data_IF_367135061290
#
_entry.id   IF_367135061290
#
_cell.length_a   1.000
_cell.length_b   1.000
_cell.length_c   1.000
_cell.angle_alpha   90.00
_cell.angle_beta   90.00
_cell.angle_gamma   90.00
#
_symmetry.space_group_name_H-M   'P 1'
#
loop_
_entity.id
_entity.type
_entity.pdbx_description
1 polymer ?
#
# COMPACT_ATOMS: atom_id res chain seq x y z
N UNK A 1 74.28 -36.33 7.29
CA UNK A 1 73.54 -35.63 6.35
C UNK A 1 72.53 -36.64 5.70
N UNK A 2 71.15 -35.73 5.57
CA UNK A 2 70.00 -36.49 5.60
C UNK A 2 69.13 -38.10 5.80
N UNK A 3 68.01 -37.36 6.93
CA UNK A 3 66.94 -37.90 7.08
C UNK A 3 65.84 -36.70 7.17
N UNK A 4 64.68 -37.74 6.10
CA UNK A 4 63.11 -37.76 5.86
C UNK A 4 62.65 -36.70 6.61
N UNK A 5 61.89 -36.04 6.16
CA UNK A 5 60.81 -34.76 6.39
C UNK A 5 59.83 -35.69 5.87
N UNK A 6 58.80 -36.46 7.24
CA UNK A 6 57.70 -36.33 7.20
C UNK A 6 56.74 -35.10 7.39
N UNK A 7 55.84 -35.33 6.83
CA UNK A 7 54.74 -34.43 6.75
C UNK A 7 53.97 -34.01 8.14
N UNK A 8 53.68 -32.61 8.60
CA UNK A 8 52.58 -32.55 9.58
C UNK A 8 51.43 -32.06 8.84
N UNK A 9 50.35 -32.96 9.43
CA UNK A 9 48.75 -32.34 9.58
C UNK A 9 48.80 -30.77 9.95
N UNK A 10 47.80 -29.72 10.01
CA UNK A 10 47.46 -28.82 11.04
C UNK A 10 46.19 -29.31 11.34
N UNK A 11 45.89 -29.35 12.85
CA UNK A 11 45.04 -29.76 13.38
C UNK A 11 43.83 -28.03 13.59
N UNK A 12 42.84 -28.15 13.48
CA UNK A 12 41.93 -27.50 13.88
C UNK A 12 41.77 -27.04 15.71
N UNK A 13 42.64 -25.65 15.93
CA UNK A 13 42.27 -24.98 16.91
C UNK A 13 43.71 -24.51 17.95
N UNK A 14 43.65 -23.36 17.94
CA UNK A 14 44.14 -21.85 18.49
C UNK A 14 44.87 -20.63 17.69
N UNK A 15 43.65 -19.76 18.10
CA UNK A 15 44.31 -18.13 16.99
C UNK A 15 45.44 -17.73 17.40
N UNK A 16 46.54 -17.93 16.90
CA UNK A 16 47.10 -16.49 17.25
C UNK A 16 48.67 -16.97 16.02
N UNK A 17 48.76 -16.11 15.28
CA UNK A 17 49.79 -16.13 14.41
C UNK A 17 49.98 -14.90 13.22
N UNK A 18 50.96 -14.28 13.32
CA UNK A 18 51.31 -12.65 12.46
C UNK A 18 50.76 -12.86 10.66
N UNK A 19 49.62 -12.41 10.18
CA UNK A 19 49.33 -12.69 8.87
C UNK A 19 50.61 -11.75 7.72
N UNK A 20 51.10 -12.33 7.02
CA UNK A 20 52.49 -12.24 6.80
C UNK A 20 51.89 -11.17 5.18
N UNK A 21 51.77 -10.69 4.86
CA UNK A 21 51.81 -9.73 3.83
C UNK A 21 51.36 -10.62 2.39
N UNK A 22 50.05 -10.98 2.03
CA UNK A 22 50.11 -11.35 0.64
C UNK A 22 50.22 -10.39 -0.88
N UNK A 23 51.05 -11.03 -1.90
CA UNK A 23 51.45 -9.82 -2.51
C UNK A 23 50.14 -10.55 -3.95
N UNK A 24 49.86 -9.37 -4.31
CA UNK A 24 48.65 -9.00 -5.64
C UNK A 24 47.51 -9.82 -5.81
N UNK A 25 46.42 -9.51 -5.31
CA UNK A 25 45.20 -10.37 -5.60
C UNK A 25 45.11 -10.28 -6.89
N UNK A 26 44.62 -11.22 -7.97
CA UNK A 26 44.60 -11.09 -9.13
C UNK A 26 42.88 -10.56 -9.52
N UNK A 27 42.66 -10.08 -10.30
CA UNK A 27 41.19 -10.01 -10.69
C UNK A 27 40.02 -11.01 -10.57
N UNK A 28 40.29 -12.22 -10.04
CA UNK A 28 39.54 -13.23 -10.63
C UNK A 28 39.50 -14.40 -9.03
N UNK A 29 40.23 -13.53 -7.40
CA UNK A 29 40.20 -14.29 -6.56
C UNK A 29 38.70 -13.22 -5.55
N UNK A 30 37.98 -14.49 -5.19
CA UNK A 30 36.44 -14.70 -4.53
C UNK A 30 37.39 -14.24 -2.89
N UNK A 31 37.11 -12.64 -2.17
CA UNK A 31 37.85 -12.39 -0.69
C UNK A 31 36.34 -12.65 0.17
N UNK A 32 36.27 -13.28 0.55
CA UNK A 32 35.29 -12.89 1.63
C UNK A 32 35.89 -12.42 3.20
N UNK A 33 35.12 -11.02 3.31
CA UNK A 33 36.25 -10.61 4.20
C UNK A 33 35.30 -10.62 5.67
N UNK A 34 35.50 -11.37 6.90
CA UNK A 34 34.76 -10.71 7.76
C UNK A 34 35.72 -9.82 8.64
N UNK A 35 34.93 -8.81 9.13
CA UNK A 35 35.25 -8.48 10.09
C UNK A 35 34.44 -7.67 11.68
N UNK A 36 34.85 -7.79 12.52
CA UNK A 36 34.28 -7.45 13.82
C UNK A 36 33.91 -5.69 14.23
N UNK A 37 33.44 -5.76 14.48
CA UNK A 37 32.86 -4.08 14.66
C UNK A 37 33.72 -3.92 16.20
N UNK A 38 34.81 -3.11 16.14
CA UNK A 38 34.58 -2.13 17.18
C UNK A 38 34.45 -1.48 17.90
N UNK A 39 34.78 -0.83 19.10
CA UNK A 39 33.73 0.35 20.10
C UNK A 39 34.11 1.19 19.26
N UNK A 40 33.31 2.40 19.06
CA UNK A 40 32.73 4.00 18.26
C UNK A 40 33.93 4.34 18.78
N UNK A 41 34.62 4.98 17.29
CA UNK A 41 35.82 5.51 16.94
C UNK A 41 36.75 4.54 16.43
N UNK A 42 36.81 3.40 16.57
CA UNK A 42 37.46 2.11 16.79
C UNK A 42 37.66 1.38 14.86
N UNK A 43 38.35 1.23 14.45
CA UNK A 43 38.65 0.44 13.07
C UNK A 43 37.90 -1.05 13.05
N UNK A 44 37.11 -1.60 12.37
CA UNK A 44 37.06 -2.84 12.49
C UNK A 44 38.20 -3.53 12.34
N UNK A 45 37.91 -4.45 13.19
CA UNK A 45 39.10 -5.70 13.25
C UNK A 45 39.49 -7.26 12.30
N UNK A 46 39.91 -7.22 11.09
CA UNK A 46 40.05 -8.70 10.67
C UNK A 46 39.51 -9.72 11.69
N UNK A 47 38.36 -10.53 11.52
CA UNK A 47 38.33 -11.84 12.16
C UNK A 47 39.18 -12.84 11.56
N UNK A 48 38.60 -12.76 10.11
CA UNK A 48 39.09 -13.93 9.14
C UNK A 48 39.20 -13.28 7.66
N UNK A 49 39.89 -13.81 6.51
CA UNK A 49 39.35 -13.50 5.23
C UNK A 49 39.47 -15.19 4.59
N UNK A 50 38.55 -15.56 4.27
CA UNK A 50 38.06 -16.85 3.23
C UNK A 50 38.37 -16.70 2.35
N UNK A 51 39.82 -17.42 1.50
CA UNK A 51 40.75 -17.15 0.87
C UNK A 51 40.84 -18.92 0.55
N UNK A 52 39.64 -19.79 0.72
CA UNK A 52 40.15 -21.14 0.23
C UNK A 52 39.13 -21.63 -1.01
N UNK A 53 40.31 -21.12 -2.29
CA UNK A 53 39.73 -22.13 -3.78
C UNK A 53 41.47 -22.75 -4.06
N UNK A 54 41.12 -23.91 -4.25
CA UNK A 54 42.63 -24.35 -4.92
C UNK A 54 42.92 -23.49 -6.10
N UNK A 55 44.42 -23.78 -6.09
CA UNK A 55 45.05 -23.00 -7.08
C UNK A 55 44.23 -23.38 -8.79
N UNK A 56 43.95 -22.40 -9.33
CA UNK A 56 43.25 -22.56 -10.22
C UNK A 56 44.38 -22.80 -11.80
N UNK A 57 44.21 -23.67 -12.40
CA UNK A 57 45.11 -23.70 -13.83
C UNK A 57 43.59 -22.77 -14.56
N UNK A 58 44.06 -21.66 -15.98
CA UNK A 58 43.39 -21.56 -16.65
C UNK A 58 43.30 -22.48 -17.63
N UNK A 59 41.64 -23.07 -17.76
CA UNK A 59 41.29 -23.99 -18.80
C UNK A 59 40.06 -24.86 -18.65
N UNK A 60 39.23 -25.14 -17.99
CA UNK A 60 38.50 -26.42 -17.16
C UNK A 60 37.23 -25.38 -16.64
N UNK A 61 35.82 -25.36 -18.19
CA UNK A 61 34.33 -24.89 -18.03
C UNK A 61 33.38 -25.72 -16.95
N UNK A 62 34.42 -26.87 -16.43
CA UNK A 62 33.02 -27.50 -15.45
C UNK A 62 33.24 -27.40 -13.64
N UNK A 63 34.29 -26.46 -13.62
CA UNK A 63 35.19 -25.96 -12.64
C UNK A 63 34.99 -24.56 -12.33
N UNK A 64 34.38 -23.72 -13.41
CA UNK A 64 34.24 -22.71 -13.32
C UNK A 64 32.85 -22.34 -12.43
N UNK A 65 31.89 -23.61 -12.74
CA UNK A 65 30.73 -23.79 -12.28
C UNK A 65 30.35 -24.26 -10.70
N UNK A 66 31.74 -24.44 -10.56
CA UNK A 66 31.86 -24.56 -9.06
C UNK A 66 32.48 -23.90 -7.78
N UNK A 67 32.87 -23.15 -8.05
CA UNK A 67 33.38 -21.72 -7.63
C UNK A 67 32.24 -20.80 -7.31
N UNK A 68 31.28 -20.74 -7.76
CA UNK A 68 29.83 -19.79 -7.78
C UNK A 68 28.92 -20.01 -6.57
N UNK A 69 29.21 -21.00 -5.85
CA UNK A 69 28.57 -20.46 -4.35
C UNK A 69 28.75 -20.98 -3.30
N UNK A 70 28.95 -19.91 -2.31
CA UNK A 70 28.65 -19.91 -0.62
C UNK A 70 27.43 -20.72 -0.56
N UNK A 71 27.49 -22.24 -0.07
CA UNK A 71 26.03 -22.67 0.36
C UNK A 71 25.52 -22.44 1.71
N UNK A 72 26.22 -22.27 2.32
CA UNK A 72 25.76 -21.39 3.75
C UNK A 72 27.13 -20.73 4.32
N UNK A 73 26.66 -19.07 4.51
CA UNK A 73 27.22 -18.19 6.20
C UNK A 73 26.60 -18.26 7.19
N UNK A 74 26.64 -18.89 7.91
CA UNK A 74 26.31 -18.57 9.40
C UNK A 74 27.18 -18.28 10.11
N UNK A 75 26.88 -17.26 11.14
CA UNK A 75 27.56 -16.12 11.88
C UNK A 75 27.08 -16.73 13.17
N UNK A 76 27.07 -17.85 13.36
CA UNK A 76 26.35 -18.68 15.05
C UNK A 76 27.60 -18.31 15.40
N UNK A 77 27.48 -17.99 17.01
CA UNK A 77 28.29 -17.89 18.22
C UNK A 77 28.64 -16.56 18.83
N UNK A 78 28.38 -15.22 18.48
CA UNK A 78 28.67 -14.00 18.83
C UNK A 78 27.79 -14.05 20.12
N UNK A 79 28.68 -14.13 21.48
CA UNK A 79 28.53 -14.09 22.81
C UNK A 79 29.04 -12.05 22.72
N UNK A 80 29.44 -11.84 21.81
CA UNK A 80 29.78 -10.27 21.99
C UNK A 80 28.80 -9.71 21.51
N UNK A 81 28.46 -8.03 22.26
CA UNK A 81 27.75 -7.13 21.61
C UNK A 81 27.68 -6.15 20.84
N UNK A 82 29.14 -6.73 19.71
CA UNK A 82 29.72 -6.50 18.55
C UNK A 82 29.52 -6.79 17.50
N UNK A 83 28.09 -6.36 16.61
CA UNK A 83 28.10 -6.92 14.94
C UNK A 83 29.37 -7.17 14.03
N UNK A 84 29.33 -7.44 13.20
CA UNK A 84 29.65 -8.05 11.86
C UNK A 84 29.77 -6.98 10.73
N UNK A 85 30.96 -6.62 10.10
CA UNK A 85 30.56 -6.20 8.62
C UNK A 85 30.81 -7.67 7.97
N UNK A 86 29.74 -8.32 6.78
CA UNK A 86 29.72 -9.14 6.14
C UNK A 86 29.73 -8.17 4.51
N UNK A 87 30.97 -8.18 3.69
CA UNK A 87 31.27 -7.69 2.32
C UNK A 87 31.11 -8.92 1.15
N UNK A 88 30.20 -9.27 0.68
CA UNK A 88 30.75 -10.67 -1.02
C UNK A 88 30.67 -9.99 -1.95
N UNK A 89 31.80 -10.09 -2.36
CA UNK A 89 31.20 -10.12 -4.33
C UNK A 89 30.79 -11.28 -5.37
N UNK A 90 30.67 -12.34 -4.28
CA UNK A 90 30.11 -13.64 -4.82
C UNK A 90 28.45 -14.10 -4.72
N UNK A 91 28.04 -14.76 -4.87
CA UNK A 91 26.71 -15.57 -4.48
C UNK A 91 26.65 -16.37 -3.07
N UNK A 92 26.33 -16.29 -2.25
CA UNK A 92 25.76 -17.03 -1.42
C UNK A 92 24.58 -17.88 -1.22
N UNK A 93 23.59 -18.83 -0.91
CA UNK A 93 23.04 -19.69 -0.94
C UNK A 93 21.77 -19.26 0.27
N UNK A 94 22.35 -19.00 1.67
CA UNK A 94 22.17 -18.90 2.72
C UNK A 94 22.95 -17.44 3.36
N UNK A 95 22.47 -16.78 4.09
CA UNK A 95 23.71 -15.75 5.01
C UNK A 95 22.57 -15.50 5.99
N UNK A 96 22.90 -15.77 7.61
CA UNK A 96 22.36 -15.47 9.10
C UNK A 96 23.67 -14.84 9.88
N UNK A 97 23.26 -13.67 10.21
CA UNK A 97 24.19 -13.48 11.37
C UNK A 97 24.26 -13.29 12.44
N UNK A 98 22.83 -13.64 12.99
CA UNK A 98 23.04 -14.40 14.49
C UNK A 98 22.46 -13.11 15.44
N UNK A 99 22.79 -12.35 16.21
CA UNK A 99 22.78 -11.82 17.50
C UNK A 99 23.97 -10.62 17.21
N UNK A 100 23.39 -9.14 17.55
CA UNK A 100 24.00 -7.94 17.86
C UNK A 100 24.12 -7.59 16.46
N UNK A 101 24.25 -5.64 16.66
CA UNK A 101 24.30 -4.59 15.93
C UNK A 101 25.02 -5.38 14.13
N UNK A 102 24.12 -5.93 13.37
CA UNK A 102 25.28 -6.68 11.89
C UNK A 102 25.23 -5.76 10.98
N UNK A 103 26.02 -5.65 9.91
CA UNK A 103 25.83 -5.01 8.43
C UNK A 103 26.16 -5.88 7.35
N UNK A 104 25.19 -6.47 6.47
CA UNK A 104 25.46 -7.15 5.45
C UNK A 104 25.21 -6.36 4.36
N UNK A 105 26.82 -6.04 3.41
CA UNK A 105 26.44 -5.62 1.90
C UNK A 105 26.74 -6.32 0.80
N UNK A 106 25.82 -6.78 0.23
CA UNK A 106 25.95 -7.88 -1.06
C UNK A 106 25.99 -7.07 -1.98
N UNK A 107 26.96 -7.26 -2.93
CA UNK A 107 27.21 -7.02 -4.20
C UNK A 107 27.05 -8.02 -5.38
N UNK A 108 26.16 -8.19 -5.92
CA UNK A 108 25.98 -9.55 -6.99
C UNK A 108 26.27 -8.78 -8.55
N UNK A 109 27.11 -9.13 -9.09
CA UNK A 109 27.72 -8.82 -10.43
C UNK A 109 27.33 -9.78 -11.46
N UNK A 110 26.57 -10.02 -12.14
CA UNK A 110 26.53 -11.23 -13.37
C UNK A 110 25.11 -12.22 -13.35
N UNK A 111 25.24 -13.21 -14.25
CA UNK A 111 23.71 -13.90 -14.59
C UNK A 111 23.45 -14.59 -13.77
N UNK A 112 24.03 -15.08 -12.32
CA UNK A 112 23.83 -15.47 -11.45
C UNK A 112 23.11 -15.13 -10.22
N UNK A 113 22.01 -15.34 -9.96
CA UNK A 113 20.97 -14.58 -8.79
C UNK A 113 21.50 -14.18 -7.45
N UNK A 114 20.84 -12.88 -7.05
CA UNK A 114 20.74 -12.35 -5.74
C UNK A 114 20.95 -13.89 -4.21
N UNK A 115 21.53 -13.63 -3.13
CA UNK A 115 21.24 -14.76 -1.87
C UNK A 115 19.47 -15.34 -2.31
N UNK A 116 19.66 -16.77 -2.43
CA UNK A 116 18.11 -17.13 -1.74
C UNK A 116 17.33 -17.07 -0.42
N UNK A 117 18.32 -16.58 0.47
CA UNK A 117 17.85 -16.32 1.73
C UNK A 117 18.88 -15.27 2.69
N UNK A 118 18.42 -14.33 3.68
CA UNK A 118 19.01 -14.02 4.10
C UNK A 118 18.70 -13.75 5.59
N UNK A 119 19.35 -13.47 6.98
CA UNK A 119 18.38 -13.64 7.85
C UNK A 119 19.18 -12.66 8.98
N UNK A 120 19.15 -11.48 9.66
CA UNK A 120 19.65 -10.49 10.01
C UNK A 120 19.54 -11.28 11.74
N UNK A 121 18.78 -11.68 12.24
CA UNK A 121 18.71 -12.57 13.48
C UNK A 121 18.58 -11.04 14.43
N UNK A 122 18.91 -11.07 15.18
CA UNK A 122 18.73 -10.45 16.74
C UNK A 122 19.89 -8.79 16.95
N UNK A 123 19.61 -7.62 16.79
CA UNK A 123 20.08 -6.56 16.74
C UNK A 123 19.70 -5.42 15.95
N UNK A 124 19.95 -3.91 16.13
CA UNK A 124 20.02 -3.24 14.77
C UNK A 124 20.88 -3.43 13.37
N UNK A 125 19.76 -4.21 12.43
CA UNK A 125 21.00 -4.97 11.30
C UNK A 125 20.68 -3.88 10.00
N UNK A 126 21.68 -3.56 9.75
CA UNK A 126 21.53 -3.32 8.18
C UNK A 126 22.12 -4.01 7.03
N UNK A 127 20.89 -4.20 5.92
CA UNK A 127 21.15 -5.07 4.96
C UNK A 127 20.82 -3.56 3.95
N UNK A 128 22.29 -3.99 2.86
CA UNK A 128 22.30 -3.61 1.66
C UNK A 128 22.95 -4.69 0.75
N UNK A 129 21.60 -4.47 -0.32
CA UNK A 129 21.89 -5.70 -1.30
C UNK A 129 21.50 -4.96 -2.75
N UNK A 130 22.33 -5.07 -3.06
CA UNK A 130 22.55 -4.56 -4.63
C UNK A 130 22.80 -5.83 -5.49
N UNK A 131 21.94 -6.45 -6.68
CA UNK A 131 21.64 -7.50 -7.90
C UNK A 131 21.93 -6.50 -9.30
N UNK A 132 22.52 -7.10 -9.73
CA UNK A 132 22.76 -6.25 -11.07
C UNK A 132 22.32 -6.35 -12.51
N UNK A 133 21.86 -8.19 -12.52
CA UNK A 133 21.68 -9.03 -13.54
C UNK A 133 20.23 -9.56 -13.38
N UNK A 134 19.55 -9.66 -14.96
CA UNK A 134 18.31 -10.12 -15.27
C UNK A 134 18.39 -12.07 -15.16
N UNK A 135 17.66 -12.35 -14.04
CA UNK A 135 17.35 -13.81 -14.54
C UNK A 135 16.19 -13.40 -15.78
N UNK A 136 16.37 -13.06 -16.84
CA UNK A 136 15.24 -12.69 -17.96
C UNK A 136 14.66 -14.22 -17.86
N UNK A 137 13.03 -14.42 -17.54
CA UNK A 137 12.18 -14.77 -18.41
C UNK A 137 10.87 -14.49 -17.36
N UNK A 138 9.86 -14.35 -18.54
CA UNK A 138 8.53 -13.98 -18.31
C UNK A 138 7.76 -15.06 -17.73
N UNK A 139 6.59 -14.06 -16.86
CA UNK A 139 5.29 -15.26 -16.61
C UNK A 139 5.49 -16.28 -15.60
N UNK A 140 4.64 -16.32 -14.94
CA UNK A 140 4.30 -17.10 -13.36
C UNK A 140 3.94 -18.64 -13.71
N UNK A 141 3.70 -20.01 -13.50
CA UNK A 141 2.91 -20.44 -12.78
C UNK A 141 3.42 -22.19 -12.55
N UNK A 142 4.19 -22.43 -11.13
CA UNK A 142 4.46 -23.23 -11.02
C UNK A 142 5.44 -23.43 -10.59
N UNK A 143 6.72 -22.94 -10.18
CA UNK A 143 8.21 -23.52 -9.81
C UNK A 143 8.82 -22.45 -8.88
N UNK A 144 9.40 -22.88 -7.71
CA UNK A 144 10.54 -22.65 -7.36
C UNK A 144 11.68 -22.46 -7.70
N UNK A 145 11.91 -21.95 -8.69
CA UNK A 145 13.54 -21.94 -9.14
C UNK A 145 13.91 -20.15 -9.58
N UNK A 146 14.97 -20.11 -9.04
CA UNK A 146 15.44 -19.03 -9.64
C UNK A 146 15.33 -17.23 -9.24
N UNK A 147 15.95 -16.62 -8.19
CA UNK A 147 15.39 -14.99 -7.60
C UNK A 147 14.62 -14.97 -6.96
N UNK A 148 14.08 -15.96 -6.44
CA UNK A 148 13.05 -15.79 -4.97
C UNK A 148 14.38 -15.06 -3.53
N UNK A 149 14.23 -13.91 -2.97
CA UNK A 149 15.11 -13.70 -2.54
C UNK A 149 14.32 -13.42 -0.80
N UNK A 150 13.89 -14.47 -0.07
CA UNK A 150 13.57 -14.15 1.23
C UNK A 150 14.25 -13.48 2.31
N UNK A 151 13.77 -12.66 2.86
CA UNK A 151 14.97 -12.17 4.08
C UNK A 151 13.85 -11.72 5.53
N UNK A 152 14.41 -12.47 6.77
CA UNK A 152 13.40 -12.42 8.01
C UNK A 152 14.38 -11.96 8.61
N UNK A 153 14.01 -10.66 9.70
CA UNK A 153 14.73 -10.71 10.74
C UNK A 153 13.59 -11.27 12.17
N UNK A 154 14.05 -11.71 13.40
CA UNK A 154 13.08 -12.20 14.25
C UNK A 154 12.64 -11.55 15.37
N UNK A 155 13.49 -10.40 15.85
CA UNK A 155 12.98 -9.71 17.28
C UNK A 155 13.00 -8.25 17.50
N UNK A 156 12.36 -7.80 18.72
CA UNK A 156 11.90 -6.69 18.27
C UNK A 156 12.91 -5.54 18.33
N UNK A 157 13.73 -4.91 17.40
CA UNK A 157 14.68 -3.80 17.21
C UNK A 157 14.68 -3.57 15.60
N UNK A 158 15.09 -2.28 15.61
CA UNK A 158 14.90 -1.66 14.33
C UNK A 158 15.82 -2.03 13.37
N UNK A 159 15.44 -2.30 12.34
CA UNK A 159 16.47 -3.09 11.02
C UNK A 159 15.99 -1.89 9.85
N UNK A 160 17.64 -1.78 9.15
CA UNK A 160 17.36 -0.52 7.60
C UNK A 160 18.13 -1.87 6.49
N UNK A 161 17.02 -1.79 5.57
CA UNK A 161 16.73 -3.16 4.55
C UNK A 161 16.59 -1.57 3.53
N UNK A 162 17.89 -2.01 2.36
CA UNK A 162 17.93 -1.79 1.15
C UNK A 162 18.29 -2.82 0.03
N UNK A 163 17.36 -2.79 -0.62
CA UNK A 163 17.31 -4.01 -2.08
C UNK A 163 17.20 -3.16 -3.42
N UNK A 164 17.99 -3.49 -4.24
CA UNK A 164 18.17 -3.13 -5.20
C UNK A 164 18.46 -3.96 -6.11
N UNK A 165 17.31 -4.85 -6.82
CA UNK A 165 17.20 -6.20 -7.25
C UNK A 165 16.32 -5.76 -8.74
N UNK A 166 16.59 -6.97 -9.99
CA UNK A 166 15.79 -7.46 -11.19
C UNK A 166 14.12 -7.30 -10.07
N UNK A 167 13.80 -8.10 -9.36
CA UNK A 167 12.81 -8.71 -8.53
C UNK A 167 12.66 -8.98 -7.51
N UNK A 168 12.13 -8.20 -6.33
CA UNK A 168 11.88 -8.10 -4.89
C UNK A 168 10.77 -9.42 -4.59
N UNK A 169 11.36 -10.28 -4.09
CA UNK A 169 9.85 -11.47 -2.85
C UNK A 169 10.17 -11.99 -2.09
N UNK A 170 9.56 -11.46 -1.51
CA UNK A 170 9.51 -12.51 0.20
C UNK A 170 10.48 -11.74 1.51
N UNK A 171 10.25 -10.17 1.61
CA UNK A 171 10.97 -9.46 2.32
C UNK A 171 10.35 -9.55 3.89
N UNK A 172 10.51 -9.66 4.77
CA UNK A 172 10.13 -9.34 5.80
C UNK A 172 10.80 -8.57 7.26
N UNK A 173 10.27 -7.58 7.22
CA UNK A 173 12.06 -6.76 8.71
C UNK A 173 11.94 -7.11 9.50
N UNK A 174 10.29 -7.38 10.39
CA UNK A 174 10.39 -8.25 11.47
C UNK A 174 9.70 -7.74 12.61
N UNK A 175 10.30 -7.30 13.63
CA UNK A 175 9.68 -6.59 14.93
C UNK A 175 10.51 -5.12 14.95
N UNK A 176 10.12 -4.17 15.60
CA UNK A 176 11.08 -3.10 15.60
C UNK A 176 10.64 -2.35 14.41
N UNK A 177 11.27 -1.26 14.74
CA UNK A 177 11.01 0.35 13.77
C UNK A 177 11.81 0.26 12.59
N UNK A 178 11.50 -0.26 11.72
CA UNK A 178 12.52 -0.72 10.17
C UNK A 178 11.92 -0.06 9.21
N UNK A 179 13.25 0.11 8.65
CA UNK A 179 13.24 1.16 7.12
C UNK A 179 14.03 0.04 6.19
N UNK A 180 12.38 -0.04 5.33
CA UNK A 180 13.12 -0.84 4.29
C UNK A 180 12.88 -0.34 2.48
N UNK A 181 13.61 -0.37 1.91
CA UNK A 181 13.96 0.86 0.85
C UNK A 181 13.98 -0.41 -0.42
N UNK A 182 12.68 -0.54 -1.44
CA UNK A 182 13.16 -1.76 -2.58
C UNK A 182 12.55 -0.53 -3.86
N UNK A 183 13.81 -0.77 -4.51
CA UNK A 183 14.33 -0.34 -5.38
C UNK A 183 14.21 -1.52 -6.99
N UNK A 184 13.13 -2.15 -7.44
CA UNK A 184 12.84 -2.99 -8.17
C UNK A 184 13.00 -2.78 -9.83
N UNK A 185 13.53 -3.84 -10.50
CA UNK A 185 13.57 -3.28 -12.03
C UNK A 185 11.61 -3.69 -12.76
N UNK A 186 11.51 -4.54 -11.92
CA UNK A 186 10.09 -6.09 -12.51
C UNK A 186 9.22 -5.87 -11.54
N UNK A 187 9.52 -6.66 -10.48
CA UNK A 187 7.93 -7.55 -9.91
C UNK A 187 8.49 -7.22 -8.03
N UNK A 188 7.41 -6.92 -7.60
CA UNK A 188 7.60 -7.22 -5.67
C UNK A 188 6.47 -7.86 -5.74
N UNK A 189 6.56 -9.29 -4.94
CA UNK A 189 5.77 -9.46 -4.07
C UNK A 189 5.95 -9.95 -2.45
N UNK A 190 5.10 -9.71 -1.79
CA UNK A 190 5.45 -10.72 -0.69
C UNK A 190 6.59 -9.71 0.46
N UNK A 191 6.22 -8.11 0.59
CA UNK A 191 6.87 -7.51 1.24
C UNK A 191 5.67 -7.35 2.68
N UNK A 192 6.71 -7.56 4.25
CA UNK A 192 6.36 -7.32 5.20
C UNK A 192 6.77 -6.07 5.92
N UNK A 193 6.76 -5.46 6.66
CA UNK A 193 7.66 -4.50 7.73
C UNK A 193 7.45 -4.98 8.91
N UNK A 194 6.03 -5.35 9.51
CA UNK A 194 6.22 -6.37 10.41
C UNK A 194 5.59 -5.84 11.70
N UNK A 195 6.44 -5.89 13.22
CA UNK A 195 5.84 -5.34 14.15
C UNK A 195 6.96 -3.92 14.25
N UNK A 196 6.08 -2.79 14.94
CA UNK A 196 6.85 -1.84 14.96
C UNK A 196 6.03 -0.35 14.25
N UNK A 197 6.70 1.23 14.25
CA UNK A 197 6.51 2.13 13.26
C UNK A 197 7.48 1.98 12.34
N UNK A 198 6.78 1.68 11.45
CA UNK A 198 8.05 0.95 9.99
C UNK A 198 7.36 2.09 8.64
N UNK A 199 8.82 2.15 8.29
CA UNK A 199 9.04 3.01 6.92
C UNK A 199 9.27 1.80 6.11
N UNK A 200 8.46 1.71 4.62
CA UNK A 200 8.56 1.20 3.41
C UNK A 200 7.88 1.46 2.63
N UNK A 201 9.55 1.59 1.21
CA UNK A 201 9.22 2.44 0.11
C UNK A 201 9.24 1.64 -0.92
N UNK A 202 8.37 1.60 -1.72
CA UNK A 202 8.67 0.93 -3.18
C UNK A 202 9.02 1.77 -4.27
N UNK A 203 10.62 2.31 -4.89
CA UNK A 203 10.56 2.99 -5.66
C UNK A 203 10.51 2.55 -6.97
N UNK A 204 10.49 1.45 -7.55
CA UNK A 204 10.24 1.05 -8.86
C UNK A 204 9.99 -0.28 -9.26
N UNK A 205 9.20 -0.71 -10.07
CA UNK A 205 8.94 -2.13 -9.96
C UNK A 205 7.67 -2.29 -11.01
N UNK A 206 7.33 -3.13 -12.30
CA UNK A 206 6.55 -3.21 -13.00
C UNK A 206 5.40 -3.44 -12.53
N UNK A 207 5.19 -4.68 -11.12
CA UNK A 207 4.09 -5.27 -10.90
C UNK A 207 4.60 -5.42 -9.48
N UNK A 208 3.85 -4.53 -8.29
CA UNK A 208 3.86 -5.22 -6.70
C UNK A 208 2.59 -5.37 -6.33
N UNK A 209 3.17 -6.73 -5.74
CA UNK A 209 1.50 -6.78 -4.96
C UNK A 209 1.76 -7.74 -3.49
N UNK A 210 0.36 -7.57 -2.59
CA UNK A 210 0.97 -7.95 -1.24
C UNK A 210 2.26 -7.47 -0.58
N UNK A 211 1.30 -6.02 0.13
CA UNK A 211 2.56 -5.31 1.07
C UNK A 211 2.25 -5.13 1.79
N UNK A 212 2.57 -5.26 3.30
CA UNK A 212 1.72 -4.99 4.87
C UNK A 212 2.49 -4.44 5.02
N UNK A 213 2.14 -3.35 5.79
CA UNK A 213 2.26 -2.26 7.23
C UNK A 213 2.56 -3.32 8.41
N UNK A 214 1.45 -4.16 9.43
CA UNK A 214 1.68 -5.00 9.83
C UNK A 214 1.65 -4.07 11.33
N UNK A 215 1.77 -4.38 12.72
CA UNK A 215 1.21 -3.79 13.73
C UNK A 215 1.96 -2.48 14.18
N UNK A 216 1.46 -1.45 14.19
CA UNK A 216 2.50 -0.44 14.84
C UNK A 216 1.81 0.93 13.76
N UNK A 217 2.45 2.24 13.64
CA UNK A 217 1.94 3.16 12.50
C UNK A 217 2.92 3.42 11.74
N UNK A 218 2.37 2.56 10.25
CA UNK A 218 3.78 2.87 9.26
C UNK A 218 3.27 3.49 7.99
N UNK A 219 4.43 3.72 7.66
CA UNK A 219 4.67 4.72 6.56
C UNK A 219 4.99 4.11 5.31
N UNK A 220 3.98 3.56 4.41
CA UNK A 220 3.98 2.71 2.98
C UNK A 220 4.09 3.56 1.76
N UNK A 221 4.84 3.48 1.28
CA UNK A 221 5.53 4.67 0.11
C UNK A 221 5.67 3.83 -1.44
N UNK A 222 4.44 3.77 -2.45
CA UNK A 222 4.38 2.51 -3.45
C UNK A 222 4.22 3.65 -4.85
N UNK A 223 5.52 3.96 -5.56
CA UNK A 223 5.74 4.80 -6.39
C UNK A 223 6.70 3.96 -7.52
N UNK A 224 6.12 3.76 -8.69
CA UNK A 224 6.89 2.97 -9.62
C UNK A 224 6.38 1.46 -10.76
N UNK A 225 5.30 0.95 -9.71
CA UNK A 225 4.42 -0.34 -11.01
C UNK A 225 3.41 0.27 -11.84
N UNK A 226 3.48 -0.45 -12.58
CA UNK A 226 2.37 -0.44 -13.92
C UNK A 226 1.19 -1.00 -13.07
N UNK A 227 1.17 -1.99 -12.59
CA UNK A 227 -0.14 -2.75 -11.56
C UNK A 227 0.40 -2.66 -9.94
N UNK A 228 -0.37 -2.15 -8.74
CA UNK A 228 -0.36 -2.15 -7.26
C UNK A 228 -1.33 -2.85 -6.56
N UNK A 229 -1.17 -3.97 -6.08
CA UNK A 229 -2.17 -4.91 -5.31
C UNK A 229 -2.08 -5.55 -4.09
N UNK A 230 -2.84 -5.29 -3.21
CA UNK A 230 -3.23 -5.84 -1.75
C UNK A 230 -2.04 -4.87 -1.64
N UNK A 231 -2.33 -4.13 -1.08
CA UNK A 231 -1.51 -3.70 -0.02
C UNK A 231 -1.97 -2.79 1.36
N UNK A 232 -2.00 -3.47 2.16
CA UNK A 232 -2.47 -3.12 4.00
C UNK A 232 -1.88 -2.48 4.87
N UNK A 233 -2.08 -1.49 5.28
CA UNK A 233 -1.80 -0.95 6.78
C UNK A 233 -1.42 -1.70 8.38
N UNK A 234 -2.59 -2.65 8.05
CA UNK A 234 -2.82 -3.22 9.03
C UNK A 234 -3.27 -2.97 10.49
N UNK A 235 -2.30 -2.91 11.18
CA UNK A 235 -2.63 -1.78 12.60
C UNK A 235 -2.08 -1.13 12.67
N UNK A 236 -2.40 0.11 12.80
CA UNK A 236 -2.07 1.49 13.56
C UNK A 236 -2.55 3.00 12.70
N UNK A 237 -1.99 3.75 12.75
CA UNK A 237 -2.84 5.07 12.32
C UNK A 237 -1.54 5.41 10.94
N UNK A 238 -1.82 4.41 9.88
CA UNK A 238 -0.96 4.50 9.07
C UNK A 238 -1.20 5.17 7.68
N UNK A 239 0.05 6.05 7.15
CA UNK A 239 -0.07 6.51 5.83
C UNK A 239 0.71 5.69 4.89
N UNK A 240 -0.71 5.48 3.58
CA UNK A 240 -0.68 4.81 2.68
C UNK A 240 -0.76 5.59 1.30
N UNK A 241 0.79 5.29 0.77
CA UNK A 241 0.72 6.09 -0.72
C UNK A 241 1.03 5.18 -1.75
N UNK A 242 0.02 5.25 -2.52
CA UNK A 242 0.20 4.18 -3.73
C UNK A 242 0.17 5.28 -5.28
N UNK A 243 1.31 4.95 -6.27
CA UNK A 243 1.33 6.02 -7.62
C UNK A 243 1.25 4.65 -8.50
N UNK A 244 0.58 4.08 -8.89
CA UNK A 244 0.62 3.35 -10.22
C UNK A 244 0.50 3.46 -11.51
N UNK A 245 1.60 3.92 -12.33
CA UNK A 245 1.32 4.00 -13.34
C UNK A 245 -0.27 3.34 -14.31
N UNK A 246 -0.81 2.50 -14.17
CA UNK A 246 -2.35 1.89 -14.59
C UNK A 246 -2.83 1.59 -13.55
N UNK A 247 -2.60 0.47 -12.92
CA UNK A 247 -3.79 -0.23 -11.87
C UNK A 247 -3.24 -0.04 -10.48
N UNK A 248 -4.34 0.73 -9.45
CA UNK A 248 -4.34 0.65 -8.12
C UNK A 248 -5.60 -0.25 -7.89
N UNK A 249 -5.47 -1.43 -7.11
CA UNK A 249 -6.65 -2.06 -6.55
C UNK A 249 -5.90 -2.89 -5.07
N UNK A 250 -7.32 -2.99 -4.43
CA UNK A 250 -7.34 -3.72 -3.17
C UNK A 250 -6.48 -3.28 -2.03
N UNK A 251 -6.55 -1.82 -1.77
CA UNK A 251 -5.78 -0.99 -0.92
C UNK A 251 -6.69 -1.02 0.25
N UNK A 252 -6.13 -1.45 1.32
CA UNK A 252 -6.65 -1.02 3.09
C UNK A 252 -5.94 -0.29 3.74
N UNK A 253 -6.72 0.41 4.65
CA UNK A 253 -6.31 1.28 6.32
C UNK A 253 -5.92 -0.13 6.92
N UNK A 254 -6.81 -0.34 7.51
CA UNK A 254 -7.01 -1.54 8.17
C UNK A 254 -7.84 -1.63 9.59
N UNK A 255 -6.91 -1.33 10.87
CA UNK A 255 -7.58 -0.57 12.37
C UNK A 255 -6.66 0.42 12.67
N UNK A 256 -7.34 1.75 12.83
CA UNK A 256 -6.48 3.07 13.16
C UNK A 256 -7.44 3.94 12.25
N UNK A 257 -6.66 5.08 12.53
CA UNK A 257 -7.10 6.43 11.76
C UNK A 257 -6.04 6.45 10.66
N UNK A 258 -6.52 6.33 9.27
CA UNK A 258 -5.45 5.70 8.41
C UNK A 258 -5.63 7.08 6.96
N UNK A 259 -4.41 7.25 6.52
CA UNK A 259 -4.28 8.14 6.05
C UNK A 259 -4.01 7.85 4.32
N UNK A 260 -5.01 7.30 3.67
CA UNK A 260 -5.06 6.68 2.32
C UNK A 260 -4.98 7.52 0.94
N UNK A 261 -3.47 7.63 -0.10
CA UNK A 261 -3.68 8.52 -0.60
C UNK A 261 -3.29 7.85 -2.02
N UNK A 262 -4.52 7.51 -3.35
CA UNK A 262 -3.85 7.04 -4.38
C UNK A 262 -4.49 7.55 -5.59
N UNK A 263 -3.17 7.24 -6.64
CA UNK A 263 -3.01 7.49 -7.71
C UNK A 263 -2.81 6.73 -9.10
N UNK A 264 -3.78 6.59 -10.07
CA UNK A 264 -3.96 5.33 -11.11
C UNK A 264 -4.68 5.76 -12.63
N UNK A 265 -4.44 4.75 -13.04
CA UNK A 265 -5.57 5.14 -14.34
C UNK A 265 -7.02 4.45 -14.37
N UNK A 266 -6.56 3.08 -13.68
CA UNK A 266 -7.58 2.81 -13.07
C UNK A 266 -7.62 2.41 -11.34
N UNK A 267 -8.79 2.74 -10.20
CA UNK A 267 -8.49 1.94 -9.27
C UNK A 267 -9.70 1.51 -8.87
N UNK A 268 -9.32 0.35 -8.24
CA UNK A 268 -9.86 -0.54 -7.54
C UNK A 268 -10.60 -0.30 -6.23
N UNK A 269 -11.13 -1.44 -5.38
CA UNK A 269 -11.29 -1.42 -4.41
C UNK A 269 -10.02 -0.95 -3.03
N UNK A 270 -10.49 0.00 -2.56
CA UNK A 270 -9.91 1.24 -1.23
C UNK A 270 -10.95 0.86 0.07
N UNK A 271 -10.43 0.69 1.13
CA UNK A 271 -11.15 0.63 2.20
C UNK A 271 -10.43 1.34 3.27
N UNK A 272 -11.13 2.35 4.52
CA UNK A 272 -10.27 2.81 4.85
C UNK A 272 -10.32 2.04 6.61
N UNK A 273 -11.27 1.29 6.82
CA UNK A 273 -11.13 0.12 7.58
C UNK A 273 -11.94 0.41 9.01
N UNK A 274 -11.59 0.80 10.31
CA UNK A 274 -11.68 0.74 11.14
C UNK A 274 -10.80 2.17 12.16
N UNK A 275 -11.72 3.28 11.82
CA UNK A 275 -11.52 4.51 12.18
C UNK A 275 -11.82 5.44 11.69
N UNK A 276 -11.27 7.05 12.30
CA UNK A 276 -11.61 8.01 11.09
C UNK A 276 -10.51 8.24 10.15
N UNK A 277 -11.14 8.09 8.85
CA UNK A 277 -9.50 8.02 7.70
C UNK A 277 -9.79 8.87 6.45
N UNK A 278 -9.31 9.10 6.39
CA UNK A 278 -8.45 10.01 5.12
C UNK A 278 -8.61 9.62 3.62
N UNK A 279 -8.79 9.29 2.87
CA UNK A 279 -9.29 8.48 1.57
C UNK A 279 -9.03 9.64 0.27
N UNK A 280 -8.06 9.88 -0.16
CA UNK A 280 -7.68 10.68 -1.50
C UNK A 280 -7.26 10.01 -2.59
N UNK A 281 -8.38 10.01 -3.54
CA UNK A 281 -8.33 9.03 -4.72
C UNK A 281 -8.07 9.98 -6.47
N UNK A 282 -6.85 10.03 -7.40
CA UNK A 282 -6.96 10.44 -8.53
C UNK A 282 -6.77 9.45 -9.40
N UNK A 283 -7.43 9.21 -10.19
CA UNK A 283 -7.59 8.37 -11.00
C UNK A 283 -7.83 8.87 -12.62
N UNK A 284 -6.81 8.29 -13.57
CA UNK A 284 -7.18 8.93 -14.69
C UNK A 284 -8.13 8.63 -15.59
N UNK A 285 -8.95 7.18 -15.08
CA UNK A 285 -10.13 6.98 -15.87
C UNK A 285 -11.37 6.35 -14.87
N UNK A 286 -11.25 5.45 -14.14
CA UNK A 286 -12.09 4.91 -13.61
C UNK A 286 -11.92 4.35 -11.92
N UNK A 287 -12.52 4.65 -10.85
CA UNK A 287 -12.47 4.44 -9.30
C UNK A 287 -14.02 3.14 -9.52
N UNK A 288 -13.31 2.30 -8.78
CA UNK A 288 -14.65 1.18 -8.97
C UNK A 288 -15.28 0.68 -7.33
N UNK A 289 -14.33 0.96 -6.48
CA UNK A 289 -15.10 1.07 -4.90
C UNK A 289 -14.33 1.76 -4.09
N UNK A 290 -14.97 2.58 -3.24
CA UNK A 290 -14.35 3.34 -2.23
C UNK A 290 -15.08 3.18 -1.14
N UNK A 291 -14.66 2.49 0.05
CA UNK A 291 -15.23 2.55 1.73
C UNK A 291 -14.47 3.10 2.76
N UNK A 292 -15.29 3.74 3.35
CA UNK A 292 -14.55 4.86 4.45
C UNK A 292 -14.94 3.45 6.01
N UNK A 293 -15.96 2.60 5.92
CA UNK A 293 -16.28 1.73 6.82
C UNK A 293 -17.00 1.95 8.18
N UNK A 294 -15.89 1.85 9.11
CA UNK A 294 -16.26 2.64 10.75
C UNK A 294 -15.13 3.70 11.30
N UNK A 295 -16.43 4.93 11.11
CA UNK A 295 -15.83 6.04 11.91
C UNK A 295 -16.02 6.72 10.88
N UNK A 296 -15.65 8.36 11.52
CA UNK A 296 -16.15 9.38 10.60
C UNK A 296 -15.32 9.69 9.38
N UNK A 297 -15.07 9.28 8.39
CA UNK A 297 -14.21 9.29 7.18
C UNK A 297 -14.23 10.85 6.44
N UNK A 298 -13.07 10.98 5.31
CA UNK A 298 -12.84 11.73 4.60
C UNK A 298 -12.45 11.38 3.47
N UNK A 299 -13.59 11.20 2.26
CA UNK A 299 -13.25 10.93 1.05
C UNK A 299 -13.15 11.80 0.16
N UNK A 300 -12.36 11.96 -0.68
CA UNK A 300 -11.90 12.62 -1.62
C UNK A 300 -11.47 11.52 -2.85
N UNK A 301 -12.38 12.17 -4.04
CA UNK A 301 -11.96 11.53 -5.50
C UNK A 301 -11.93 12.54 -6.81
N UNK A 302 -11.16 11.97 -7.75
CA UNK A 302 -11.24 12.51 -9.08
C UNK A 302 -11.08 11.87 -9.90
N UNK A 303 -12.12 11.41 -10.51
CA UNK A 303 -11.93 10.74 -11.97
C UNK A 303 -12.78 10.72 -12.98
N UNK A 304 -12.40 10.12 -13.96
CA UNK A 304 -13.67 10.38 -14.92
C UNK A 304 -14.98 9.48 -14.80
N UNK A 305 -14.91 8.22 -14.54
CA UNK A 305 -16.01 7.49 -13.74
C UNK A 305 -15.43 7.37 -12.14
N UNK A 306 -16.74 7.07 -11.22
CA UNK A 306 -16.74 6.73 -10.17
C UNK A 306 -18.46 5.30 -9.79
N UNK A 307 -17.90 4.69 -9.67
CA UNK A 307 -18.75 3.03 -9.86
C UNK A 307 -19.26 3.59 -8.42
N UNK A 308 -18.69 2.91 -7.31
CA UNK A 308 -19.29 2.87 -6.08
C UNK A 308 -18.30 3.47 -4.76
N UNK A 309 -19.01 4.19 -4.19
CA UNK A 309 -18.58 4.96 -2.69
C UNK A 309 -19.90 4.57 -1.62
N UNK A 310 -18.95 4.56 -0.35
CA UNK A 310 -19.60 3.95 0.26
C UNK A 310 -19.07 4.49 1.81
N UNK A 311 -19.94 5.70 2.69
CA UNK A 311 -18.74 6.31 3.97
C UNK A 311 -18.87 5.14 4.70
N UNK A 312 -19.99 4.61 5.38
CA UNK A 312 -20.17 3.45 6.19
C UNK A 312 -20.32 3.69 7.45
N UNK A 313 -20.20 3.70 8.57
CA UNK A 313 -20.69 4.06 9.87
C UNK A 313 -19.70 5.11 10.27
N UNK A 314 -20.76 6.35 11.10
CA UNK A 314 -19.93 7.61 11.32
C UNK A 314 -20.69 8.55 10.85
N UNK A 315 -20.37 9.94 10.69
CA UNK A 315 -20.68 11.42 10.55
C UNK A 315 -19.48 11.61 9.19
N UNK A 316 -19.64 10.84 8.07
CA UNK A 316 -18.67 10.96 7.06
C UNK A 316 -18.82 12.36 6.42
N UNK A 317 -17.71 12.39 5.59
CA UNK A 317 -17.62 14.12 4.43
C UNK A 317 -17.13 12.88 3.26
N UNK A 318 -17.59 13.13 2.02
CA UNK A 318 -17.46 12.84 0.99
C UNK A 318 -17.39 13.85 -0.38
N UNK A 319 -16.30 13.83 -1.29
CA UNK A 319 -16.36 14.82 -2.07
C UNK A 319 -16.00 14.26 -3.42
N UNK A 320 -17.23 14.05 -4.21
CA UNK A 320 -16.55 13.42 -5.75
C UNK A 320 -16.30 14.49 -6.88
N UNK A 321 -15.54 14.64 -7.46
CA UNK A 321 -15.45 15.32 -8.34
C UNK A 321 -15.29 14.17 -10.43
N UNK A 322 -16.04 13.98 -10.33
CA UNK A 322 -16.32 13.25 -11.78
C UNK A 322 -16.84 13.25 -13.25
N UNK A 323 -16.86 12.80 -14.15
CA UNK A 323 -18.23 13.04 -14.79
C UNK A 323 -19.27 11.84 -14.69
N UNK A 324 -19.09 10.96 -14.07
CA UNK A 324 -20.65 9.91 -13.45
C UNK A 324 -20.11 9.64 -12.58
N UNK A 325 -20.93 9.26 -11.39
CA UNK A 325 -20.64 8.42 -10.16
C UNK A 325 -22.27 7.79 -9.94
N UNK A 326 -22.17 6.20 -9.66
CA UNK A 326 -23.55 5.62 -10.31
C UNK A 326 -23.62 4.80 -9.06
N UNK A 327 -23.14 4.70 -7.71
CA UNK A 327 -23.71 4.21 -6.58
C UNK A 327 -22.89 5.03 -5.59
N UNK A 328 -23.75 5.57 -4.65
CA UNK A 328 -22.74 6.89 -3.71
C UNK A 328 -23.71 6.43 -2.54
N UNK A 329 -23.58 5.93 -1.11
CA UNK A 329 -24.08 6.15 -0.02
C UNK A 329 -23.48 6.91 1.51
N UNK A 330 -23.83 8.12 2.06
CA UNK A 330 -22.93 8.22 3.26
C UNK A 330 -23.28 6.89 3.94
N UNK A 331 -24.05 6.47 4.22
CA UNK A 331 -24.24 5.07 4.97
C UNK A 331 -24.46 5.69 6.81
N UNK A 332 -24.18 4.95 7.39
CA UNK A 332 -25.56 5.30 9.22
C UNK A 332 -24.36 6.58 9.80
N UNK A 333 -25.07 7.39 9.55
CA UNK A 333 -24.79 8.58 9.84
C UNK A 333 -25.35 9.82 10.09
N UNK A 334 -24.61 11.42 10.34
CA UNK A 334 -25.34 12.59 9.79
C UNK A 334 -23.82 12.92 8.65
N UNK A 335 -24.28 12.13 7.10
CA UNK A 335 -23.33 12.63 6.29
C UNK A 335 -23.24 14.12 5.48
N UNK A 336 -21.73 14.37 5.05
CA UNK A 336 -21.96 15.58 3.94
C UNK A 336 -21.54 14.99 2.93
N UNK A 337 -22.20 14.80 1.52
CA UNK A 337 -21.77 14.23 0.33
C UNK A 337 -21.57 16.04 -0.65
N UNK A 338 -21.24 16.11 -1.20
CA UNK A 338 -20.51 17.21 -2.38
C UNK A 338 -20.20 16.53 -3.96
N UNK A 339 -21.04 16.84 -4.42
CA UNK A 339 -21.11 16.60 -5.92
C UNK A 339 -21.27 17.87 -6.93
N UNK A 340 -20.21 18.82 -6.64
CA UNK A 340 -20.81 20.20 -7.10
C UNK A 340 -19.86 20.14 -7.88
N UNK A 341 -18.73 19.18 -8.24
CA UNK A 341 -17.72 18.84 -9.43
C UNK A 341 -18.23 17.71 -10.03
N UNK A 342 -19.56 16.92 -9.74
CA UNK A 342 -19.67 16.04 -10.95
C UNK A 342 -20.92 16.26 -11.52
N UNK A 343 -20.55 15.66 -12.76
CA UNK A 343 -21.83 15.95 -14.40
C UNK A 343 -22.98 15.06 -13.73
N UNK A 344 -22.57 13.82 -13.77
CA UNK A 344 -23.81 12.84 -13.46
C UNK A 344 -24.02 11.68 -12.20
N UNK A 345 -24.56 12.00 -11.59
CA UNK A 345 -24.77 11.12 -9.95
C UNK A 345 -26.41 10.49 -9.78
N UNK A 346 -25.78 9.15 -9.11
CA UNK A 346 -26.81 8.45 -8.39
C UNK A 346 -26.11 7.94 -6.75
N UNK A 347 -27.21 8.49 -6.04
CA UNK A 347 -27.23 8.12 -4.35
C UNK A 347 -28.07 7.32 -4.11
N UNK A 348 -28.19 6.93 -2.88
CA UNK A 348 -29.11 5.47 -2.20
C UNK A 348 -28.84 6.06 -0.61
N UNK A 349 -30.22 5.80 -0.37
CA UNK A 349 -30.60 6.59 1.36
C UNK A 349 -31.63 5.84 1.38
N UNK A 350 -31.06 4.59 2.57
CA UNK A 350 -31.84 3.80 3.39
C UNK A 350 -32.29 4.02 4.62
N UNK A 351 -32.98 2.98 5.22
CA UNK A 351 -33.16 3.22 6.60
C UNK A 351 -32.40 3.20 7.59
N UNK A 352 -32.06 4.57 8.21
CA UNK A 352 -31.15 4.35 9.51
C UNK A 352 -29.75 5.14 9.12
N UNK A 353 -29.95 6.11 8.14
CA UNK A 353 -28.77 6.99 7.81
C UNK A 353 -28.73 8.12 8.04
N UNK A 354 -29.51 8.27 8.91
CA UNK A 354 -29.70 9.77 9.69
C UNK A 354 -29.99 10.83 8.93
N UNK A 355 -29.03 11.84 8.58
CA UNK A 355 -29.63 13.35 8.82
C UNK A 355 -28.24 13.95 7.17
N UNK A 356 -28.53 13.25 6.27
CA UNK A 356 -27.55 13.84 4.91
C UNK A 356 -27.81 15.00 4.66
N UNK A 357 -26.61 15.83 4.25
CA UNK A 357 -26.49 16.97 3.24
C UNK A 357 -25.76 16.57 1.99
N UNK A 358 -26.39 16.71 0.94
CA UNK A 358 -25.81 16.55 -0.08
C UNK A 358 -25.90 17.72 -1.35
N UNK A 359 -24.68 18.46 -1.18
CA UNK A 359 -24.32 19.39 -2.17
C UNK A 359 -24.59 18.80 -4.02
N UNK A 360 -25.42 19.83 -4.48
CA UNK A 360 -25.40 19.36 -5.95
C UNK A 360 -25.47 20.35 -6.77
N UNK A 361 -24.57 19.87 -7.99
CA UNK A 361 -24.53 20.48 -9.08
C UNK A 361 -25.11 19.88 -10.56
N UNK A 362 -24.70 18.68 -10.72
CA UNK A 362 -25.22 18.11 -11.73
C UNK A 362 -26.72 17.33 -11.72
N UNK A 363 -26.91 16.65 -13.31
CA UNK A 363 -27.85 15.99 -12.88
C UNK A 363 -27.60 14.76 -11.88
N UNK A 364 -29.03 14.39 -10.71
CA UNK A 364 -28.64 13.63 -9.52
C UNK A 364 -29.80 12.59 -9.41
N UNK A 365 -29.84 11.69 -9.12
CA UNK A 365 -30.72 10.86 -8.99
C UNK A 365 -30.69 10.25 -7.39
N UNK A 366 -31.63 10.22 -6.73
CA UNK A 366 -31.54 9.44 -5.03
C UNK A 366 -32.77 8.29 -4.93
N UNK A 367 -32.26 7.33 -4.64
CA UNK A 367 -32.77 5.94 -4.72
C UNK A 367 -33.22 5.84 -3.06
N UNK A 368 -34.29 6.30 -2.54
CA UNK A 368 -34.56 5.43 -1.40
C UNK A 368 -35.49 4.30 -1.20
N UNK A 369 -34.66 3.09 -0.79
CA UNK A 369 -34.56 1.99 -0.98
C UNK A 369 -35.77 1.24 -0.14
N UNK A 370 -36.61 0.60 -0.43
CA UNK A 370 -37.73 0.31 0.90
C UNK A 370 -38.47 1.45 1.82
N UNK A 371 -38.55 2.43 0.94
CA UNK A 371 -39.15 3.67 0.98
C UNK A 371 -40.37 4.44 0.39
N UNK A 372 -41.63 4.61 0.50
CA UNK A 372 -42.33 4.89 -0.27
C UNK A 372 -42.81 6.50 -0.08
N UNK A 373 -43.37 6.80 -0.92
CA UNK A 373 -42.77 8.64 -1.04
C UNK A 373 -44.57 9.20 -0.06
N UNK A 374 -45.14 8.03 0.16
CA UNK A 374 -46.51 8.31 1.20
C UNK A 374 -45.77 8.30 2.51
N UNK A 375 -44.68 7.96 2.90
CA UNK A 375 -43.72 8.05 4.20
C UNK A 375 -43.17 9.21 4.14
N UNK A 376 -42.88 10.51 2.91
CA UNK A 376 -41.93 11.59 3.03
C UNK A 376 -42.57 12.41 3.12
N UNK A 377 -42.13 13.50 4.21
CA UNK A 377 -42.08 14.71 4.37
C UNK A 377 -41.25 15.62 3.26
N UNK A 378 -41.69 16.46 2.58
CA UNK A 378 -41.20 17.09 1.57
C UNK A 378 -40.80 18.76 2.01
N UNK A 379 -39.57 19.37 2.43
CA UNK A 379 -39.88 20.48 2.31
C UNK A 379 -38.41 21.48 1.49
N UNK A 380 -39.09 22.93 1.09
CA UNK A 380 -38.40 23.27 0.09
C UNK A 380 -38.20 24.83 0.80
N UNK A 381 -36.95 25.28 0.64
CA UNK A 381 -36.60 26.79 1.32
C UNK A 381 -35.19 27.15 0.97
N UNK A 382 -34.74 28.17 1.08
CA UNK A 382 -33.85 29.23 1.07
C UNK A 382 -32.49 28.11 0.01
N UNK A 383 -33.17 27.77 -0.59
CA UNK A 383 -32.37 26.97 -1.92
C UNK A 383 -31.97 25.61 -1.93
N UNK A 384 -32.60 24.95 -0.67
CA UNK A 384 -32.59 23.42 -0.27
C UNK A 384 -34.47 22.68 -0.27
N UNK A 385 -33.84 21.04 -0.24
CA UNK A 385 -35.17 20.69 -0.61
C UNK A 385 -34.89 19.55 0.46
N UNK A 386 -35.47 19.16 1.44
CA UNK A 386 -35.53 18.58 2.44
C UNK A 386 -36.51 17.52 2.00
N UNK A 387 -35.82 16.26 2.24
CA UNK A 387 -36.87 14.87 2.53
C UNK A 387 -36.70 14.02 3.88
N UNK A 388 -37.75 14.22 4.56
CA UNK A 388 -37.59 13.65 6.18
C UNK A 388 -38.57 12.38 5.99
N UNK A 389 -38.06 11.66 6.83
CA UNK A 389 -38.94 10.61 7.25
C UNK A 389 -39.51 10.20 9.00
N UNK A 390 -40.57 10.33 9.58
CA UNK A 390 -41.10 10.74 10.60
C UNK A 390 -40.80 9.19 11.50
N UNK A 391 -41.04 8.45 10.79
CA UNK A 391 -40.69 7.03 11.64
C UNK A 391 -39.36 6.46 12.10
N UNK A 392 -38.31 7.12 11.26
CA UNK A 392 -36.97 7.04 11.65
C UNK A 392 -36.28 8.16 12.53
N UNK A 393 -37.00 9.62 11.78
CA UNK A 393 -36.24 10.83 11.92
C UNK A 393 -35.13 10.86 10.87
N UNK A 394 -35.33 10.09 10.17
CA UNK A 394 -33.96 10.06 8.70
C UNK A 394 -34.35 11.32 8.06
N UNK A 395 -33.16 11.90 7.57
CA UNK A 395 -33.58 12.97 6.40
C UNK A 395 -32.43 13.38 5.30
N UNK A 396 -32.90 13.59 4.06
CA UNK A 396 -31.29 13.88 3.17
C UNK A 396 -32.37 15.34 2.81
N UNK A 397 -30.93 16.45 2.56
CA UNK A 397 -31.09 17.33 1.91
C UNK A 397 -30.28 17.88 1.15
N UNK A 398 -30.97 17.75 0.16
CA UNK A 398 -29.99 18.53 -1.37
C UNK A 398 -30.19 19.93 -1.01
N UNK A 399 -28.86 20.33 -1.52
CA UNK A 399 -28.65 21.62 -0.97
C UNK A 399 -27.53 22.36 -2.41
N UNK A 400 -29.00 23.20 -3.14
CA UNK A 400 -28.13 24.25 -4.13
C UNK A 400 -27.80 25.37 -4.15
N UNK A 401 -27.36 26.08 -3.10
CA UNK A 401 -27.60 27.17 -2.62
C UNK A 401 -25.97 27.75 -3.04
N UNK A 402 -24.66 26.85 -3.32
CA UNK A 402 -23.70 27.24 -3.46
C UNK A 402 -23.63 27.01 -4.89
N UNK A 403 -24.21 26.26 -5.86
CA UNK A 403 -23.88 25.57 -7.36
C UNK A 403 -24.77 26.69 -8.49
N UNK A 404 -24.14 26.54 -9.66
CA UNK A 404 -24.51 26.87 -10.92
C UNK A 404 -25.03 25.20 -11.21
N UNK A 405 -26.52 24.95 -11.44
CA UNK A 405 -27.01 23.84 -11.82
C UNK A 405 -26.35 23.41 -12.84
N UNK A 406 -25.83 22.24 -13.60
CA UNK A 406 -25.70 21.99 -14.52
C UNK A 406 -26.21 20.51 -15.07
N UNK A 407 -27.51 21.02 -15.53
CA UNK A 407 -28.58 19.76 -16.16
C UNK A 407 -29.59 19.52 -15.36
N UNK A 408 -30.31 18.43 -15.62
CA UNK A 408 -31.80 18.71 -15.24
C UNK A 408 -32.09 18.43 -13.64
N UNK A 409 -33.11 19.20 -13.03
CA UNK A 409 -33.27 19.23 -12.15
C UNK A 409 -32.77 17.53 -11.25
N UNK A 410 -33.04 17.30 -9.90
CA UNK A 410 -33.13 15.84 -9.55
C UNK A 410 -34.03 15.03 -9.57
N UNK A 411 -34.10 13.78 -9.71
CA UNK A 411 -34.72 12.58 -9.98
C UNK A 411 -34.82 11.93 -8.12
N UNK A 412 -36.37 11.61 -7.43
CA UNK A 412 -36.35 11.13 -6.50
C UNK A 412 -36.68 9.80 -7.00
N UNK A 413 -36.25 8.65 -6.50
CA UNK A 413 -37.24 7.69 -6.71
C UNK A 413 -37.20 7.11 -5.45
N UNK A 414 -38.71 6.07 -5.38
CA UNK A 414 -38.81 5.32 -4.44
C UNK A 414 -39.60 4.01 -4.25
N UNK A 415 -39.19 2.94 -3.62
CA UNK A 415 -39.47 1.54 -3.71
C UNK A 415 -40.93 1.09 -4.71
N UNK A 416 -41.70 2.14 -4.67
CA UNK A 416 -43.24 2.00 -4.86
C UNK A 416 -43.21 2.30 -6.58
N UNK A 417 -42.05 2.84 -6.89
CA UNK A 417 -42.02 3.08 -8.56
C UNK A 417 -42.18 4.33 -9.17
N UNK A 418 -43.08 5.24 -7.91
CA UNK A 418 -43.11 6.67 -7.87
C UNK A 418 -41.71 7.50 -8.26
N UNK A 419 -41.74 8.18 -9.11
CA UNK A 419 -40.46 9.19 -9.39
C UNK A 419 -41.11 10.58 -9.38
N UNK A 420 -40.26 11.43 -8.41
CA UNK A 420 -40.64 12.42 -8.56
C UNK A 420 -39.06 13.65 -9.37
N UNK A 421 -39.24 14.55 -10.25
CA UNK A 421 -38.80 15.05 -11.02
C UNK A 421 -38.82 16.76 -9.86
N UNK A 422 -38.07 17.53 -9.71
CA UNK A 422 -38.33 18.69 -8.60
C UNK A 422 -37.99 19.66 -9.55
N UNK A 423 -38.78 20.47 -10.44
CA UNK A 423 -38.46 21.26 -11.87
C UNK A 423 -38.54 23.07 -11.06
N UNK A 424 -36.68 23.35 -11.90
CA UNK A 424 -36.80 24.87 -11.57
C UNK A 424 -37.11 25.77 -12.09
N UNK A 425 -38.69 25.42 -12.56
CA UNK A 425 -39.13 26.91 -13.76
C UNK A 425 -40.84 27.07 -12.71
N UNK A 426 -41.06 28.06 -12.73
CA UNK A 426 -42.21 28.61 -13.41
C UNK A 426 -42.11 30.24 -13.87
N UNK A 427 -42.90 30.18 -15.32
CA UNK A 427 -42.83 31.39 -15.87
C UNK A 427 -43.81 31.96 -15.46
N UNK A 428 -43.32 33.66 -15.02
CA UNK A 428 -44.81 34.42 -14.46
C UNK A 428 -46.33 34.13 -15.15
N UNK A 429 -46.98 33.57 -14.60
CA UNK A 429 -48.61 33.71 -14.35
C UNK A 429 -49.64 32.94 -14.40
N UNK A 430 -49.84 32.46 -13.14
CA UNK A 430 -51.31 31.58 -13.09
C UNK A 430 -51.46 30.12 -13.89
N UNK A 431 -52.66 29.42 -13.60
CA UNK A 431 -53.34 28.85 -12.21
C UNK A 431 -53.48 27.40 -12.02
N UNK A 432 -54.59 26.78 -11.42
CA UNK A 432 -55.16 26.47 -10.22
C UNK A 432 -55.85 25.46 -10.10
N UNK A 433 -55.70 24.17 -10.77
CA UNK A 433 -56.50 23.32 -10.54
C UNK A 433 -56.16 21.73 -10.13
N UNK A 434 -54.88 21.73 -10.17
CA UNK A 434 -54.17 20.02 -9.76
C UNK A 434 -52.43 20.38 -9.05
N UNK A 435 -52.12 20.86 -7.97
CA UNK A 435 -52.33 20.75 -6.53
C UNK A 435 -53.24 19.62 -6.24
N UNK A 436 -53.12 18.60 -5.43
CA UNK A 436 -54.40 18.46 -5.07
C UNK A 436 -54.02 17.86 -3.86
N UNK A 437 -53.03 17.46 -3.01
CA UNK A 437 -52.99 17.10 -1.61
C UNK A 437 -51.92 17.30 -0.64
N UNK A 438 -50.74 18.24 -0.97
CA UNK A 438 -50.05 18.58 0.62
C UNK A 438 -49.77 20.22 0.30
N UNK A 439 -50.40 21.37 -0.22
CA UNK A 439 -50.01 22.35 0.36
C UNK A 439 -51.14 23.32 0.84
N UNK A 440 -51.82 22.74 2.27
CA UNK A 440 -52.92 23.26 2.70
C UNK A 440 -52.50 23.88 4.14
N UNK A 441 -51.48 24.45 4.11
CA UNK A 441 -51.28 24.76 5.79
C UNK A 441 -50.25 26.32 5.68
N UNK A 442 -48.98 25.92 5.20
CA UNK A 442 -48.03 26.73 5.65
C UNK A 442 -47.32 27.18 3.69
N UNK A 443 -46.92 28.47 3.69
CA UNK A 443 -46.45 29.43 2.45
C UNK A 443 -45.35 29.98 2.69
N UNK A 444 -44.37 29.96 1.60
CA UNK A 444 -43.86 30.66 0.60
C UNK A 444 -43.15 30.29 -0.05
N UNK A 445 -42.94 29.93 -1.68
CA UNK A 445 -41.76 30.61 -2.41
C UNK A 445 -41.06 29.07 -3.07
N UNK A 446 -41.31 28.68 -4.00
CA UNK A 446 -40.64 28.74 -4.85
C UNK A 446 -40.56 27.31 -5.56
N UNK A 447 -40.24 26.70 -6.77
CA UNK A 447 -40.19 25.36 -7.31
C UNK A 447 -41.63 24.50 -8.04
N UNK A 448 -41.40 23.69 -9.04
CA UNK A 448 -42.72 23.26 -9.02
C UNK A 448 -42.21 21.59 -9.22
N UNK A 449 -42.97 20.90 -8.72
CA UNK A 449 -42.81 19.37 -8.46
C UNK A 449 -44.00 18.63 -9.48
N UNK A 450 -43.42 17.56 -10.16
CA UNK A 450 -44.07 16.96 -11.21
C UNK A 450 -43.91 15.97 -10.73
N UNK A 451 -44.78 15.15 -10.39
CA UNK A 451 -44.91 13.43 -10.22
C UNK A 451 -45.79 12.49 -11.38
N UNK A 452 -44.93 11.91 -11.46
CA UNK A 452 -44.90 11.37 -12.85
C UNK A 452 -45.44 9.60 -12.58
#
# INVERSE_FOLDING_TARGET
MGFSLAAPFWNRATGSGLMTTVPSISRHQVALQLLQRGEPGEAPQPVGLLTDGPSLRSGDSAQQSALERIVKLSIEGAWSSGGYLVVMPVNAEFIETGSGNDTVDITSSGDDTAPNYVSLGDGNDRLDLVATEDATSDYWQGSTTAGAMALRASNAVNHEISVFVPSGRGIFAGAGNDVVNIAAGRDVYNVSAGEGDDALTVSAGRDISGVWGGDGRDVLSLAGGMNIDNVTGDAGDDIITVAAGNEARSISGGQGQDIITVAGQSVGDISGGQGSDIITVASGQAVFGIRGDDGDDAITIAAAKVDQVEGGRGDDTITINAGTAAAISGGLGDDRIDLTGTDKAKLFFDRGDGNDVVRVAGETTIVFAERSIDDADISYGDGKITISFADTGDSVTLDYSAATLKGPAPELSFEDSDHLEVRREAPHGWNASTLYRYFDAHGAGGFSLTLR
#
